data_IF_303564454297
#
_entry.id   IF_303564454297
#
_cell.length_a   1.000
_cell.length_b   1.000
_cell.length_c   1.000
_cell.angle_alpha   90.00
_cell.angle_beta   90.00
_cell.angle_gamma   90.00
#
_symmetry.space_group_name_H-M   'P 1'
#
loop_
_entity.id
_entity.type
_entity.pdbx_description
1 polymer ?
#
# COMPACT_ATOMS: atom_id res chain seq x y z
N UNK A 1 -2.65 12.24 23.67
CA UNK A 1 -2.47 11.55 22.35
C UNK A 1 -1.30 10.74 21.86
N UNK A 2 -0.68 10.32 22.53
CA UNK A 2 0.75 10.25 22.52
C UNK A 2 0.34 8.07 22.66
N UNK A 3 -0.76 7.34 23.29
CA UNK A 3 -0.86 5.91 23.06
C UNK A 3 -1.59 5.38 21.91
N UNK A 4 -0.95 5.83 20.95
CA UNK A 4 -1.58 4.89 19.26
C UNK A 4 -0.24 4.62 18.37
N UNK A 5 0.66 4.55 18.57
CA UNK A 5 1.98 3.69 18.01
C UNK A 5 2.00 2.37 18.66
N UNK A 6 1.99 0.98 17.92
CA UNK A 6 2.10 0.60 17.90
C UNK A 6 3.63 -0.65 17.33
N UNK A 7 4.53 -0.34 18.45
CA UNK A 7 5.88 -0.84 17.76
C UNK A 7 5.65 -2.55 17.56
N UNK A 8 5.75 -2.77 16.48
CA UNK A 8 5.98 -4.03 15.41
C UNK A 8 7.58 -4.77 16.32
N UNK A 9 8.47 -3.71 16.71
CA UNK A 9 9.67 -4.48 17.10
C UNK A 9 9.57 -4.71 18.47
N UNK A 10 8.66 -4.21 18.77
CA UNK A 10 8.87 -4.72 20.23
C UNK A 10 8.82 -5.88 21.10
N UNK A 11 9.41 -6.16 21.81
CA UNK A 11 9.49 -7.74 22.04
C UNK A 11 7.95 -8.47 22.91
N UNK A 12 7.29 -7.67 23.66
CA UNK A 12 5.98 -8.31 23.92
C UNK A 12 4.97 -7.98 22.63
N UNK A 13 5.17 -7.32 21.80
CA UNK A 13 4.46 -7.31 20.37
C UNK A 13 4.62 -8.52 19.64
N UNK A 14 6.10 -8.93 19.70
CA UNK A 14 6.53 -9.81 18.38
C UNK A 14 6.02 -11.52 19.55
N UNK A 15 6.09 -11.30 20.59
CA UNK A 15 5.95 -12.71 21.48
C UNK A 15 4.14 -12.96 20.88
N UNK A 16 3.56 -11.77 21.36
CA UNK A 16 2.06 -11.93 21.38
C UNK A 16 1.47 -12.21 19.88
N UNK A 17 2.34 -11.91 18.42
CA UNK A 17 2.24 -11.83 17.11
C UNK A 17 2.95 -13.55 17.09
N UNK A 18 3.90 -14.03 17.83
CA UNK A 18 3.87 -15.55 17.79
C UNK A 18 2.92 -16.24 17.56
N UNK A 19 1.95 -16.02 18.46
CA UNK A 19 0.85 -16.90 19.09
C UNK A 19 -0.09 -17.31 17.79
N UNK A 20 -0.23 -15.74 17.34
CA UNK A 20 -1.57 -15.75 15.95
C UNK A 20 -1.39 -16.49 14.81
N UNK A 21 -2.30 -16.54 14.07
CA UNK A 21 -2.22 -17.37 12.89
C UNK A 21 -1.64 -16.56 11.71
N UNK A 22 -0.55 -17.07 11.18
CA UNK A 22 0.33 -16.74 9.81
C UNK A 22 -0.93 -16.81 8.67
N UNK A 23 -1.73 -17.26 8.36
CA UNK A 23 -2.55 -17.74 7.57
C UNK A 23 -3.73 -16.42 7.29
N UNK A 24 -3.74 -15.69 6.14
CA UNK A 24 -4.44 -14.10 5.59
C UNK A 24 -6.08 -14.94 5.78
N UNK A 25 -6.80 -13.78 6.24
CA UNK A 25 -7.72 -13.83 6.33
C UNK A 25 -8.97 -14.39 4.92
N UNK A 26 -9.90 -14.87 5.03
CA UNK A 26 -10.20 -15.54 3.96
C UNK A 26 -11.29 -14.44 3.27
N UNK A 27 -10.80 -13.69 2.05
CA UNK A 27 -11.40 -13.00 1.89
C UNK A 27 -13.16 -12.69 1.26
N UNK A 28 -13.27 -14.14 0.60
CA UNK A 28 -14.96 -14.72 0.63
C UNK A 28 -15.37 -15.02 1.96
N UNK A 29 -15.06 -14.98 3.50
CA UNK A 29 -15.92 -15.21 4.50
C UNK A 29 -15.77 -13.74 4.75
N UNK A 30 -15.09 -12.51 4.24
CA UNK A 30 -15.69 -11.14 4.94
C UNK A 30 -16.06 -10.70 3.92
N UNK A 31 -17.23 -11.67 2.41
CA UNK A 31 -17.85 -10.63 1.91
C UNK A 31 -17.00 -9.92 1.17
N UNK A 32 -15.99 -9.78 0.87
CA UNK A 32 -14.95 -8.88 0.03
C UNK A 32 -14.54 -9.24 -1.33
N UNK A 33 -15.08 -8.51 -2.55
CA UNK A 33 -14.81 -8.63 -3.80
C UNK A 33 -13.93 -7.70 -4.56
N UNK A 34 -13.36 -8.57 -5.89
CA UNK A 34 -11.99 -7.06 -6.32
C UNK A 34 -12.83 -5.89 -7.32
N UNK A 35 -14.50 -5.45 -6.84
CA UNK A 35 -14.59 -4.43 -7.24
C UNK A 35 -14.85 -3.58 -6.14
N UNK A 36 -14.57 -3.69 -5.32
CA UNK A 36 -14.90 -3.28 -4.07
C UNK A 36 -13.81 -2.58 -4.27
N UNK A 37 -13.63 -1.17 -3.44
CA UNK A 37 -12.84 0.36 -3.39
C UNK A 37 -11.84 -0.32 -2.68
N UNK A 38 -10.60 -0.16 -3.42
CA UNK A 38 -9.21 -0.15 -2.74
C UNK A 38 -9.17 1.38 -2.01
N UNK A 39 -8.92 2.35 -2.72
CA UNK A 39 -8.52 3.77 -1.89
C UNK A 39 -9.55 4.88 -2.77
N UNK A 40 -9.31 5.91 -2.23
CA UNK A 40 -9.98 7.25 -2.31
C UNK A 40 -8.69 8.26 -2.32
N UNK A 41 -8.94 8.85 -3.65
CA UNK A 41 -7.71 10.07 -3.93
C UNK A 41 -8.22 10.76 -3.92
N UNK A 42 -7.82 12.36 -3.30
CA UNK A 42 -8.78 13.93 -3.34
C UNK A 42 -7.72 14.69 -4.58
N UNK A 43 -8.09 14.88 -5.51
CA UNK A 43 -7.82 15.95 -7.00
C UNK A 43 -8.61 17.14 -6.69
N UNK A 44 -7.77 18.29 -7.07
CA UNK A 44 -8.22 19.17 -7.20
C UNK A 44 -9.16 19.36 -8.47
N UNK A 45 -10.33 19.68 -7.64
CA UNK A 45 -11.79 19.91 -8.64
C UNK A 45 -11.47 20.95 -9.49
N UNK A 46 -12.13 21.09 -10.68
CA UNK A 46 -11.87 22.26 -12.10
C UNK A 46 -12.68 23.46 -10.97
N UNK A 47 -13.93 23.37 -10.00
CA UNK A 47 -14.92 24.06 -8.93
C UNK A 47 -14.40 24.13 -7.99
N UNK A 48 -12.57 24.58 -7.66
CA UNK A 48 -12.85 24.88 -6.33
C UNK A 48 -12.75 23.93 -5.30
N UNK A 49 -13.81 22.88 -5.57
CA UNK A 49 -13.85 21.78 -4.55
C UNK A 49 -13.02 20.39 -4.82
N UNK A 50 -12.25 19.86 -3.90
CA UNK A 50 -12.00 18.62 -4.15
C UNK A 50 -12.84 17.39 -4.68
N UNK A 51 -12.34 16.08 -5.82
CA UNK A 51 -13.13 15.61 -5.82
C UNK A 51 -12.44 13.98 -5.70
N UNK A 52 -13.11 13.14 -5.15
CA UNK A 52 -12.44 11.84 -4.65
C UNK A 52 -12.50 10.92 -5.94
N UNK A 53 -11.29 10.16 -6.09
CA UNK A 53 -11.05 9.55 -7.16
C UNK A 53 -11.02 8.10 -6.52
N UNK A 54 -12.16 7.30 -7.19
CA UNK A 54 -12.53 6.07 -6.18
C UNK A 54 -12.01 4.89 -6.86
N UNK A 55 -11.36 4.21 -6.46
CA UNK A 55 -10.42 3.17 -7.25
C UNK A 55 -10.88 1.71 -6.53
N UNK A 56 -10.92 0.82 -7.76
CA UNK A 56 -11.05 -0.65 -7.07
C UNK A 56 -10.39 -1.42 -6.97
N UNK A 57 -10.44 -2.47 -6.31
CA UNK A 57 -9.18 -3.12 -6.01
C UNK A 57 -8.62 -4.20 -7.33
N UNK A 58 -9.78 -4.38 -8.04
CA UNK A 58 -9.38 -4.80 -10.00
C UNK A 58 -8.30 -4.15 -10.63
N UNK A 59 -8.71 -2.11 -10.37
CA UNK A 59 -7.50 -1.47 -11.27
C UNK A 59 -6.73 -1.82 -10.69
N UNK A 60 -5.57 -1.92 -9.48
CA UNK A 60 -4.58 -2.11 -8.68
C UNK A 60 -3.87 -3.43 -9.38
N UNK A 61 -4.45 -4.38 -9.14
CA UNK A 61 -3.91 -5.61 -9.45
C UNK A 61 -3.89 -5.56 -10.97
N UNK A 62 -4.63 -5.11 -11.92
CA UNK A 62 -4.35 -4.58 -13.12
C UNK A 62 -2.78 -4.44 -13.28
N UNK A 63 -3.31 -2.80 -13.10
CA UNK A 63 -1.53 -2.06 -13.57
C UNK A 63 -0.92 -2.90 -12.95
N UNK A 64 -0.43 -3.33 -12.18
CA UNK A 64 0.85 -4.23 -11.77
C UNK A 64 1.09 -5.15 -12.26
N UNK A 65 -0.21 -6.28 -12.96
CA UNK A 65 -0.05 -7.56 -14.07
C UNK A 65 0.35 -6.86 -14.92
N UNK A 66 -0.55 -6.09 -15.46
CA UNK A 66 0.45 -5.52 -17.22
C UNK A 66 1.61 -4.63 -16.87
N UNK A 67 2.07 -4.07 -16.07
CA UNK A 67 3.30 -3.89 -15.99
C UNK A 67 4.57 -5.08 -15.58
N UNK A 68 4.07 -5.98 -14.95
CA UNK A 68 4.94 -7.07 -14.43
C UNK A 68 5.56 -8.14 -15.82
N UNK A 69 5.24 -7.83 -17.20
CA UNK A 69 5.24 -8.19 -18.10
C UNK A 69 6.81 -7.08 -18.98
N UNK A 70 6.95 -6.14 -18.64
CA UNK A 70 8.05 -5.26 -18.67
C UNK A 70 9.46 -4.73 -18.16
N UNK A 71 8.62 -4.99 -16.69
CA UNK A 71 9.70 -4.62 -15.44
C UNK A 71 10.29 -5.62 -14.80
N UNK A 72 9.69 -7.10 -14.66
CA UNK A 72 9.99 -8.55 -14.27
C UNK A 72 9.95 -7.89 -12.57
N UNK A 73 9.13 -7.88 -11.50
CA UNK A 73 9.27 -7.75 -10.44
C UNK A 73 9.38 -8.70 -10.15
N UNK A 74 10.29 -8.40 -8.73
CA UNK A 74 10.24 -9.89 -7.65
C UNK A 74 10.58 -9.78 -6.19
N UNK A 75 10.93 -10.69 -5.50
CA UNK A 75 11.32 -10.20 -4.24
C UNK A 75 13.16 -9.83 -3.88
N UNK A 76 13.70 -9.54 -4.96
CA UNK A 76 15.43 -9.01 -5.09
C UNK A 76 14.98 -7.62 -5.59
N UNK A 77 13.81 -7.03 -5.54
CA UNK A 77 13.54 -5.46 -5.39
C UNK A 77 13.27 -4.73 -4.41
N UNK A 78 13.89 -3.57 -4.54
CA UNK A 78 14.59 -2.45 -3.67
C UNK A 78 13.45 -1.13 -3.76
N UNK A 79 12.08 -0.80 -3.74
CA UNK A 79 11.49 0.77 -3.82
C UNK A 79 11.57 1.44 -2.78
N UNK A 80 11.27 2.41 -3.08
CA UNK A 80 11.22 3.80 -2.55
C UNK A 80 9.69 4.30 -2.36
N UNK A 81 9.09 4.30 -1.09
CA UNK A 81 7.76 5.31 -0.99
C UNK A 81 8.23 6.48 -0.66
N UNK A 82 8.20 7.27 -1.93
CA UNK A 82 9.28 8.28 -2.27
C UNK A 82 7.97 9.43 -2.24
N UNK A 83 6.83 9.36 -2.94
CA UNK A 83 5.95 9.95 -3.08
C UNK A 83 4.76 10.18 -2.02
N UNK A 84 4.13 11.59 -1.69
CA UNK A 84 3.10 11.48 -1.03
C UNK A 84 1.98 10.44 -0.92
N UNK A 85 1.37 9.33 -0.22
CA UNK A 85 0.30 8.66 -0.37
C UNK A 85 -0.67 9.04 -0.32
N UNK A 86 -0.54 10.62 -0.75
CA UNK A 86 -1.92 11.37 -0.82
C UNK A 86 -1.71 11.46 -2.77
N UNK A 87 -1.03 10.79 -3.13
CA UNK A 87 -0.79 11.09 -4.68
C UNK A 87 -0.64 9.84 -4.87
N UNK A 88 -1.15 9.25 -6.53
CA UNK A 88 -1.49 7.92 -6.70
C UNK A 88 -0.02 7.16 -7.29
N UNK A 89 0.57 8.06 -7.87
CA UNK A 89 1.93 7.12 -7.88
C UNK A 89 2.31 6.70 -7.06
N UNK A 90 2.20 6.66 -5.41
CA UNK A 90 2.45 6.18 -4.73
C UNK A 90 2.00 4.69 -4.41
N UNK A 91 0.81 4.47 -4.92
CA UNK A 91 0.40 3.21 -5.17
C UNK A 91 0.77 2.09 -5.99
N UNK A 92 2.13 2.70 -7.04
CA UNK A 92 2.88 1.88 -7.43
C UNK A 92 3.86 1.58 -6.94
N UNK A 93 4.18 2.89 -6.06
CA UNK A 93 5.50 2.29 -5.31
C UNK A 93 5.11 1.58 -3.78
N UNK A 94 4.23 1.58 -3.39
CA UNK A 94 3.77 0.46 -2.13
C UNK A 94 3.40 -1.03 -2.39
N UNK A 95 2.76 -0.86 -3.69
CA UNK A 95 2.23 -2.65 -4.64
C UNK A 95 2.98 -3.38 -5.25
N UNK A 96 4.18 -2.31 -6.09
CA UNK A 96 5.08 -2.71 -6.95
C UNK A 96 6.21 -3.83 -6.02
N UNK A 97 6.37 -3.11 -4.75
CA UNK A 97 7.12 -3.94 -4.07
C UNK A 97 5.99 -5.07 -3.34
N UNK A 98 5.31 -4.94 -2.66
CA UNK A 98 4.68 -5.51 -1.37
C UNK A 98 3.72 -6.74 -2.45
N UNK A 99 3.52 -6.58 -3.46
CA UNK A 99 2.54 -7.41 -4.22
C UNK A 99 3.24 -8.67 -4.90
N UNK A 100 4.61 -8.48 -4.91
CA UNK A 100 5.80 -9.47 -5.33
C UNK A 100 7.52 -9.78 -4.25
N UNK A 101 6.43 -9.49 -2.93
CA UNK A 101 7.69 -9.86 -2.02
C UNK A 101 8.99 -9.15 -1.95
N UNK A 102 8.75 -7.74 -2.14
CA UNK A 102 10.18 -6.67 -2.27
C UNK A 102 10.20 -6.05 -1.22
N UNK A 103 11.06 -5.19 -0.79
CA UNK A 103 11.40 -4.51 -0.08
C UNK A 103 10.58 -2.68 -0.49
N UNK A 104 9.66 -2.44 0.77
CA UNK A 104 9.74 -1.05 0.32
C UNK A 104 10.56 -0.15 1.17
N UNK A 105 11.15 0.77 0.76
CA UNK A 105 11.51 1.95 1.76
C UNK A 105 11.22 3.07 1.96
N UNK A 106 10.51 3.42 3.27
CA UNK A 106 9.86 5.07 3.19
C UNK A 106 11.16 5.76 3.26
N UNK A 107 10.96 6.76 2.87
CA UNK A 107 12.05 7.80 2.50
C UNK A 107 12.01 8.64 3.66
N UNK A 108 12.69 9.33 4.20
CA UNK A 108 12.44 10.43 5.67
C UNK A 108 12.18 11.69 4.38
N UNK A 109 11.43 12.27 5.26
CA UNK A 109 10.38 13.70 5.03
C UNK A 109 11.71 14.53 4.50
N UNK A 110 12.96 15.11 5.48
CA UNK A 110 13.64 15.62 5.44
C UNK A 110 14.77 15.33 4.09
N UNK A 111 14.60 13.98 3.55
CA UNK A 111 15.06 13.52 2.34
C UNK A 111 14.31 13.94 0.64
N UNK A 112 13.30 13.98 1.03
CA UNK A 112 12.24 13.52 0.01
C UNK A 112 11.45 15.38 -0.47
N UNK A 113 11.74 16.12 0.55
CA UNK A 113 11.51 17.65 0.61
C UNK A 113 12.43 18.11 -0.59
N UNK A 114 11.97 18.36 -1.76
CA UNK A 114 12.23 19.60 -2.49
C UNK A 114 12.33 21.32 -1.82
#
# INVERSE_FOLDING_TARGET
LADKALCLDDETVQAQLSDMSVQNLSVSSLGLASHHLAYVIYTSGSTGQPKGVLVQHNNVTRLLDTSQAHFDFSEADVWTLFHSYAFDFSVWEIWGALAYGGRLVIVPYWVSRS
#
